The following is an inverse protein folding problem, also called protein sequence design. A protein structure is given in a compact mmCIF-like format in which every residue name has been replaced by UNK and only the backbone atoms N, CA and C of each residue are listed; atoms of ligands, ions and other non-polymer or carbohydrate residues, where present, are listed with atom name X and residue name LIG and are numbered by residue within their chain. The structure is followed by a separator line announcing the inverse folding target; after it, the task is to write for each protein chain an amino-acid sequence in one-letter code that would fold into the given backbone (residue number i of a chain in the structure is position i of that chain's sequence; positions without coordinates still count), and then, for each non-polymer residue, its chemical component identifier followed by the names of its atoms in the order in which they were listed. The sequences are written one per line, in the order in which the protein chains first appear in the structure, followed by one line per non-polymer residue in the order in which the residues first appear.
data_IF_831388326941
#
_entry.id   IF_831388326941
#
_cell.length_a   1.000
_cell.length_b   1.000
_cell.length_c   1.000
_cell.angle_alpha   90.00
_cell.angle_beta   90.00
_cell.angle_gamma   90.00
#
_symmetry.space_group_name_H-M   'P 1'
#
loop_
_entity.id
_entity.type
_entity.pdbx_description
1 polymer ?
#
# COMPACT_ATOMS: atom_id res chain seq x y z
N UNK A 1 4.21 -21.97 -2.73
CA UNK A 1 4.97 -22.87 -3.73
C UNK A 1 5.84 -22.12 -4.73
N UNK A 2 5.72 -20.87 -5.15
CA UNK A 2 6.64 -20.75 -6.04
C UNK A 2 8.15 -19.89 -4.85
N UNK A 3 8.30 -19.82 -3.96
CA UNK A 3 9.17 -19.89 -3.22
C UNK A 3 10.77 -21.05 -3.00
N UNK A 4 9.45 -22.20 -2.42
CA UNK A 4 10.15 -23.19 -2.74
C UNK A 4 10.75 -24.11 -3.78
N UNK A 5 9.82 -23.80 -5.28
CA UNK A 5 10.25 -23.54 -6.35
C UNK A 5 11.48 -22.98 -6.04
N UNK A 6 11.83 -21.90 -6.37
CA UNK A 6 13.29 -21.06 -6.22
C UNK A 6 14.14 -21.44 -5.50
N UNK A 7 13.99 -22.19 -4.29
CA UNK A 7 14.43 -22.94 -3.64
C UNK A 7 15.18 -23.67 -4.48
N UNK A 8 14.34 -24.99 -4.56
CA UNK A 8 14.83 -25.67 -5.52
C UNK A 8 15.89 -25.43 -6.57
N UNK A 9 15.53 -24.62 -7.13
CA UNK A 9 16.38 -24.22 -8.91
C UNK A 9 17.43 -23.53 -8.21
N UNK A 10 17.42 -22.95 -7.27
CA UNK A 10 18.94 -22.42 -6.31
C UNK A 10 20.05 -24.00 -6.10
N UNK A 11 19.13 -24.41 -5.40
CA UNK A 11 20.08 -25.92 -5.03
C UNK A 11 20.35 -26.54 -6.49
N UNK A 12 19.93 -26.64 -7.44
CA UNK A 12 20.23 -27.01 -9.18
C UNK A 12 21.24 -26.42 -9.45
N UNK A 13 21.02 -25.12 -9.69
CA UNK A 13 21.53 -24.48 -10.23
C UNK A 13 23.10 -23.96 -9.43
N UNK A 14 23.09 -24.78 -8.38
CA UNK A 14 24.59 -24.33 -7.55
C UNK A 14 25.25 -25.96 -8.08
N UNK A 15 24.67 -26.89 -8.11
CA UNK A 15 25.08 -28.07 -8.29
C UNK A 15 25.47 -28.47 -10.02
N UNK A 16 25.20 -27.53 -11.02
CA UNK A 16 25.07 -27.28 -12.24
C UNK A 16 23.76 -28.31 -12.87
N UNK A 17 23.16 -28.34 -12.60
CA UNK A 17 22.19 -29.05 -12.39
C UNK A 17 20.85 -29.01 -13.06
N UNK A 18 20.28 -27.53 -13.09
CA UNK A 18 19.17 -27.12 -13.54
C UNK A 18 19.20 -26.95 -15.07
N UNK A 19 18.46 -27.14 -15.50
CA UNK A 19 17.92 -27.02 -17.35
C UNK A 19 16.84 -26.14 -17.06
N UNK A 20 16.78 -25.65 -18.56
CA UNK A 20 15.27 -24.72 -18.92
C UNK A 20 14.06 -25.55 -18.61
N UNK A 21 14.36 -27.07 -18.62
CA UNK A 21 13.29 -27.89 -18.89
C UNK A 21 12.57 -28.04 -17.37
N UNK A 22 13.76 -28.39 -16.73
CA UNK A 22 13.64 -28.50 -15.42
C UNK A 22 12.63 -27.47 -14.73
N UNK A 23 13.43 -25.81 -14.88
CA UNK A 23 13.00 -24.48 -14.75
C UNK A 23 11.16 -24.43 -14.74
N UNK A 24 11.22 -24.95 -15.69
CA UNK A 24 9.50 -24.93 -16.49
C UNK A 24 9.02 -25.60 -16.14
N UNK A 25 8.76 -26.85 -15.23
CA UNK A 25 8.29 -27.85 -15.01
C UNK A 25 7.99 -27.11 -13.39
N UNK A 26 9.28 -26.67 -12.80
CA UNK A 26 9.48 -26.49 -11.54
C UNK A 26 7.84 -25.32 -11.35
N UNK A 27 8.15 -24.02 -11.98
CA UNK A 27 7.01 -23.34 -12.26
C UNK A 27 5.58 -23.72 -12.43
N UNK A 28 5.36 -24.29 -13.60
CA UNK A 28 4.27 -25.16 -13.59
C UNK A 28 3.65 -25.88 -12.52
N UNK A 29 4.43 -26.69 -11.72
CA UNK A 29 3.89 -26.99 -10.55
C UNK A 29 3.50 -26.09 -9.50
N UNK A 30 4.74 -24.90 -9.15
CA UNK A 30 4.28 -24.24 -8.22
C UNK A 30 2.70 -23.29 -8.25
N UNK A 31 2.88 -22.93 -9.75
CA UNK A 31 1.85 -22.51 -10.47
C UNK A 31 0.53 -23.55 -10.54
N UNK A 32 0.33 -24.53 -10.03
CA UNK A 32 -0.88 -25.63 -10.12
C UNK A 32 -0.68 -25.86 -8.81
N UNK A 33 -0.52 -25.29 -7.88
CA UNK A 33 -0.49 -26.26 -5.97
C UNK A 33 -2.29 -25.65 -6.14
N UNK A 34 -2.58 -26.77 -5.60
CA UNK A 34 -4.49 -26.60 -4.97
C UNK A 34 -4.14 -26.02 -4.00
N UNK A 35 -4.46 -25.01 -3.36
CA UNK A 35 -4.82 -24.98 -2.14
C UNK A 35 -5.18 -25.43 -0.88
N UNK A 36 -6.64 -26.17 -1.44
CA UNK A 36 -7.40 -27.25 -0.49
C UNK A 36 -6.74 -28.07 -0.19
N UNK A 37 -5.78 -28.95 -1.42
CA UNK A 37 -5.05 -30.04 -1.13
C UNK A 37 -4.25 -29.76 0.40
N UNK A 38 -3.21 -28.60 -0.15
CA UNK A 38 -2.22 -28.05 1.30
C UNK A 38 -3.37 -27.75 2.40
N UNK A 39 -4.55 -27.31 2.49
CA UNK A 39 -5.22 -27.11 4.09
C UNK A 39 -5.35 -28.41 4.26
N UNK A 40 -5.79 -29.51 3.43
CA UNK A 40 -6.25 -31.15 3.88
C UNK A 40 -5.16 -31.57 4.50
N UNK A 41 -3.98 -31.12 4.22
CA UNK A 41 -2.66 -32.06 4.27
C UNK A 41 -2.48 -30.93 5.56
N UNK A 42 -2.62 -29.28 6.12
CA UNK A 42 -2.13 -29.24 7.17
C UNK A 42 -3.58 -29.31 8.28
N UNK A 43 -4.12 -29.62 8.45
CA UNK A 43 -4.98 -30.08 9.56
C UNK A 43 -4.20 -31.92 9.87
N UNK A 44 -3.39 -32.45 9.08
CA UNK A 44 -3.23 -33.39 9.50
C UNK A 44 -1.71 -32.89 10.00
N UNK A 45 -1.05 -32.47 9.41
CA UNK A 45 0.84 -31.82 10.34
C UNK A 45 0.71 -30.71 11.05
N UNK A 46 -0.68 -30.24 11.17
CA UNK A 46 -0.87 -29.14 12.22
C UNK A 46 0.46 -27.87 11.91
N UNK A 47 0.65 -28.17 11.00
CA UNK A 47 2.52 -26.98 9.93
C UNK A 47 1.91 -26.62 8.70
N UNK A 48 1.52 -25.65 8.59
CA UNK A 48 1.75 -24.82 7.07
C UNK A 48 2.98 -25.08 6.04
N UNK A 49 3.76 -24.84 6.27
CA UNK A 49 4.92 -25.14 5.67
C UNK A 49 5.05 -26.43 5.40
N UNK A 50 4.94 -27.31 6.48
CA UNK A 50 5.49 -29.46 6.44
C UNK A 50 4.42 -29.60 5.34
N UNK A 51 3.24 -28.82 5.40
CA UNK A 51 1.80 -29.38 4.60
C UNK A 51 2.49 -29.25 3.21
N UNK A 52 2.27 -28.09 3.16
CA UNK A 52 3.00 -27.55 1.72
C UNK A 52 4.09 -28.37 0.81
N UNK A 53 5.32 -28.82 2.07
CA UNK A 53 6.58 -29.34 1.54
C UNK A 53 6.17 -31.09 0.88
N UNK A 54 4.79 -31.52 1.70
CA UNK A 54 4.23 -32.90 1.85
C UNK A 54 3.38 -32.78 -0.11
N UNK A 55 2.83 -31.47 0.03
CA UNK A 55 1.83 -31.90 -1.63
C UNK A 55 3.06 -31.59 -2.53
N UNK A 56 4.07 -30.66 -2.40
CA UNK A 56 5.08 -30.34 -3.81
C UNK A 56 5.84 -31.91 -3.42
N UNK A 57 6.31 -32.34 -2.77
CA UNK A 57 6.87 -34.49 -3.21
C UNK A 57 5.87 -35.04 -3.51
N UNK A 58 4.68 -35.17 -3.46
CA UNK A 58 3.69 -35.89 -4.38
C UNK A 58 4.01 -35.27 -6.30
N UNK A 59 4.19 -33.89 -6.45
CA UNK A 59 4.44 -33.22 -7.57
C UNK A 59 5.35 -33.11 -8.37
N UNK A 60 6.85 -33.27 -7.72
CA UNK A 60 7.73 -33.45 -8.15
C UNK A 60 8.45 -34.67 -8.87
N UNK A 61 9.41 -34.86 -9.01
CA UNK A 61 10.11 -36.30 -9.63
C UNK A 61 11.06 -36.82 -8.21
N UNK A 62 11.36 -37.93 -8.34
CA UNK A 62 11.70 -38.55 -6.98
C UNK A 62 13.15 -38.07 -6.76
N UNK A 63 14.04 -37.57 -7.51
CA UNK A 63 15.60 -37.20 -7.64
C UNK A 63 15.71 -35.30 -7.09
N UNK A 64 14.59 -34.56 -7.84
CA UNK A 64 14.59 -33.35 -7.12
C UNK A 64 13.66 -33.45 -5.82
N UNK A 65 12.88 -34.34 -5.05
CA UNK A 65 11.85 -34.32 -3.95
C UNK A 65 12.54 -33.82 -2.76
N UNK A 66 13.76 -34.33 -2.67
CA UNK A 66 15.09 -34.32 -1.39
C UNK A 66 15.02 -32.58 -1.34
N UNK A 67 15.03 -32.07 -2.39
CA UNK A 67 15.61 -30.74 -2.70
C UNK A 67 14.38 -29.71 -2.07
N UNK A 68 13.23 -29.94 -1.84
CA UNK A 68 12.35 -29.29 -1.17
C UNK A 68 12.68 -28.78 0.10
N UNK A 69 12.29 -27.78 0.62
CA UNK A 69 12.63 -26.80 1.85
C UNK A 69 14.12 -27.33 2.36
N UNK A 70 15.31 -27.83 1.56
CA UNK A 70 16.57 -28.75 2.01
C UNK A 70 17.24 -27.18 2.66
N UNK A 71 17.54 -27.03 4.20
CA UNK A 71 18.60 -25.92 4.65
C UNK A 71 17.92 -24.31 4.89
N UNK A 72 16.41 -24.93 4.66
CA UNK A 72 15.20 -24.07 5.14
C UNK A 72 14.78 -23.75 5.97
N UNK A 73 14.73 -22.77 6.67
CA UNK A 73 13.45 -22.89 8.27
C UNK A 73 12.09 -22.27 7.81
N UNK A 74 10.51 -22.88 8.07
CA UNK A 74 9.69 -22.20 7.95
C UNK A 74 9.90 -20.91 7.26
N UNK A 75 10.41 -20.32 7.81
CA UNK A 75 10.16 -18.21 8.02
C UNK A 75 11.30 -17.77 6.80
N UNK A 76 11.94 -18.84 6.48
CA UNK A 76 12.76 -18.41 4.71
C UNK A 76 11.82 -18.14 3.74
N UNK A 77 11.00 -19.30 3.73
CA UNK A 77 9.68 -19.50 2.81
C UNK A 77 9.25 -18.87 3.51
N UNK A 78 8.22 -18.19 4.62
CA UNK A 78 7.19 -17.38 4.34
C UNK A 78 7.36 -15.85 4.59
N UNK A 79 8.53 -15.35 4.94
CA UNK A 79 9.12 -13.57 4.79
C UNK A 79 9.18 -13.45 3.37
N UNK A 80 9.78 -14.82 2.68
CA UNK A 80 10.55 -13.84 1.23
C UNK A 80 8.85 -14.31 0.24
N UNK A 81 8.08 -15.42 0.98
CA UNK A 81 6.84 -15.13 -0.20
C UNK A 81 5.77 -13.63 0.52
N UNK A 82 6.12 -13.25 1.35
CA UNK A 82 5.07 -12.10 1.76
C UNK A 82 5.95 -10.99 1.42
N UNK A 83 6.94 -10.74 1.26
CA UNK A 83 8.01 -9.25 0.12
C UNK A 83 7.70 -9.86 -1.09
N UNK A 84 7.28 -10.83 -1.32
CA UNK A 84 7.56 -11.02 -3.03
C UNK A 84 5.53 -10.27 -3.09
N UNK A 85 4.80 -10.74 -2.09
CA UNK A 85 3.19 -10.21 -2.29
C UNK A 85 3.20 -9.37 -2.06
N UNK A 86 3.67 -8.53 -1.36
CA UNK A 86 3.63 -6.78 -0.72
C UNK A 86 4.27 -6.08 -2.14
N UNK A 87 5.27 -6.69 -2.85
CA UNK A 87 6.23 -5.80 -4.14
C UNK A 87 5.14 -5.91 -4.65
N UNK A 88 4.55 -7.01 -5.70
CA UNK A 88 3.74 -7.31 -6.43
C UNK A 88 2.43 -6.69 -6.19
N UNK A 89 1.24 -6.81 -4.88
CA UNK A 89 0.86 -6.06 -4.73
C UNK A 89 0.72 -4.02 -4.90
N UNK A 90 1.86 -3.81 -4.50
CA UNK A 90 2.28 -2.88 -4.77
C UNK A 90 2.65 -1.93 -5.76
N UNK A 91 3.43 -2.90 -6.66
CA UNK A 91 3.50 -2.38 -7.94
C UNK A 91 2.62 -2.46 -8.77
N UNK A 92 1.50 -3.79 -8.57
CA UNK A 92 0.59 -4.12 -10.07
C UNK A 92 -0.37 -3.41 -9.62
N UNK A 93 -1.42 -3.18 -8.40
CA UNK A 93 -2.47 -2.59 -8.07
C UNK A 93 -2.42 -1.17 -6.89
N UNK A 94 -1.54 -1.58 -5.97
CA UNK A 94 -1.39 0.08 -5.43
C UNK A 94 -0.87 1.29 -5.83
N UNK A 95 -0.03 1.52 -6.78
CA UNK A 95 1.00 2.11 -7.24
C UNK A 95 -0.36 2.56 -8.89
N UNK A 96 -0.58 1.87 -9.66
CA UNK A 96 -1.57 2.13 -10.85
C UNK A 96 -2.44 3.00 -10.03
N UNK A 97 -3.22 2.29 -9.17
CA UNK A 97 -4.50 3.49 -8.64
C UNK A 97 -4.47 4.92 -7.81
N UNK A 98 -2.87 4.90 -7.18
CA UNK A 98 -2.23 6.18 -6.76
C UNK A 98 -2.29 6.78 -7.73
N UNK A 99 -1.26 6.40 -8.69
CA UNK A 99 -0.69 7.57 -9.93
C UNK A 99 -2.10 7.98 -10.98
N UNK A 100 -2.98 6.93 -10.97
CA UNK A 100 -4.14 7.64 -11.60
C UNK A 100 -5.04 8.30 -10.92
N UNK A 101 -5.62 8.55 -9.46
CA UNK A 101 -5.59 9.62 -8.67
C UNK A 101 -5.31 10.67 -8.81
N UNK A 102 -3.65 10.64 -8.76
CA UNK A 102 -2.43 11.59 -8.90
C UNK A 102 -2.81 12.37 -10.42
N UNK A 103 -3.09 11.47 -11.28
CA UNK A 103 -3.76 12.29 -12.76
C UNK A 103 -4.73 13.00 -12.60
N UNK A 104 -5.62 12.50 -12.07
CA UNK A 104 -6.97 13.05 -11.71
C UNK A 104 -7.06 14.89 -11.00
N UNK A 105 -6.09 14.41 -10.13
CA UNK A 105 -5.93 15.48 -9.56
C UNK A 105 -5.00 16.48 -10.20
N UNK A 106 -4.12 16.43 -11.08
CA UNK A 106 -3.64 17.38 -12.00
C UNK A 106 -4.27 17.86 -12.71
N UNK A 107 -5.00 16.73 -13.47
CA UNK A 107 -6.55 17.55 -14.44
C UNK A 107 -7.73 18.53 -13.88
N UNK A 108 -7.57 18.46 -12.60
CA UNK A 108 -8.43 19.60 -11.81
C UNK A 108 -7.67 20.66 -11.54
N UNK A 109 -6.41 20.37 -11.26
CA UNK A 109 -5.47 21.75 -10.84
C UNK A 109 -5.32 22.43 -11.91
N UNK A 110 -4.92 21.72 -13.25
CA UNK A 110 -4.56 22.77 -14.43
C UNK A 110 -5.94 23.36 -14.93
N UNK A 111 -7.35 22.50 -14.97
CA UNK A 111 -8.63 23.00 -15.21
C UNK A 111 -8.97 24.09 -14.55
N UNK A 112 -8.98 24.32 -13.12
CA UNK A 112 -9.36 25.14 -12.52
C UNK A 112 -8.06 26.41 -11.73
N UNK A 113 -6.75 26.20 -12.60
CA UNK A 113 -6.02 27.18 -12.28
C UNK A 113 -5.81 28.71 -12.35
N UNK A 114 -7.31 28.73 -12.62
CA UNK A 114 -7.62 30.29 -13.16
C UNK A 114 -8.97 30.53 -11.90
N UNK A 115 -9.45 29.68 -11.60
CA UNK A 115 -10.95 30.00 -10.86
C UNK A 115 -10.42 30.20 -9.40
N UNK A 116 -11.40 31.50 -9.18
CA UNK A 116 -11.09 32.35 -8.05
C UNK A 116 -11.71 31.47 -7.11
N UNK A 117 -10.83 31.29 -5.99
CA UNK A 117 -11.39 31.28 -4.20
C UNK A 117 -11.04 31.63 -3.26
N UNK A 118 -11.79 31.92 -1.83
CA UNK A 118 -11.43 32.66 -0.88
C UNK A 118 -10.55 31.59 0.28
N UNK A 119 -9.28 31.50 0.46
CA UNK A 119 -8.39 30.69 1.39
C UNK A 119 -9.12 31.01 2.23
N UNK A 120 -9.37 29.67 2.98
CA UNK A 120 -9.34 29.27 4.43
C UNK A 120 -8.90 29.43 5.52
N UNK A 121 -8.13 29.61 6.22
CA UNK A 121 -7.76 28.89 7.88
C UNK A 121 -8.13 29.51 9.01
N UNK A 122 -8.47 28.36 9.97
CA UNK A 122 -8.78 28.03 11.17
C UNK A 122 -10.48 28.24 10.59
N UNK A 123 -11.19 28.00 9.66
CA UNK A 123 -12.37 28.17 9.37
C UNK A 123 -12.85 29.65 8.92
N UNK A 124 -11.90 30.29 9.30
CA UNK A 124 -12.46 32.04 8.42
C UNK A 124 -11.64 32.24 7.15
N UNK A 125 -12.04 33.32 6.56
CA UNK A 125 -11.65 33.82 5.39
C UNK A 125 -10.09 34.81 5.25
N UNK A 126 -9.55 34.37 4.93
CA UNK A 126 -8.16 34.81 4.53
C UNK A 126 -7.71 35.44 3.12
N UNK A 127 -6.81 35.13 2.37
CA UNK A 127 -6.67 35.91 1.13
C UNK A 127 -7.30 35.48 -0.12
N UNK A 128 -7.75 35.85 -1.17
CA UNK A 128 -7.73 34.74 -2.44
C UNK A 128 -6.51 34.14 -2.70
N UNK A 129 -7.06 32.97 -2.92
CA UNK A 129 -6.31 31.91 -3.74
C UNK A 129 -7.06 31.70 -4.67
N UNK A 130 -6.84 30.26 -5.55
CA UNK A 130 -7.88 29.70 -7.03
C UNK A 130 -7.79 28.21 -6.36
N UNK A 131 -8.70 27.69 -6.58
CA UNK A 131 -9.45 26.62 -6.27
C UNK A 131 -8.17 25.13 -7.09
N UNK A 132 -7.32 25.80 -8.33
CA UNK A 132 -6.42 24.71 -8.84
C UNK A 132 -5.22 24.58 -7.91
N UNK A 133 -5.08 25.83 -6.74
CA UNK A 133 -3.94 25.80 -6.21
C UNK A 133 -4.22 24.92 -4.97
N UNK A 134 -4.95 25.29 -4.56
CA UNK A 134 -5.38 24.28 -3.07
C UNK A 134 -5.47 22.95 -3.72
N UNK A 135 -6.05 22.38 -4.65
CA UNK A 135 -5.41 20.85 -5.23
C UNK A 135 -4.39 20.70 -5.31
N UNK A 136 -3.76 21.73 -6.15
CA UNK A 136 -1.81 21.23 -6.33
C UNK A 136 -1.18 20.98 -4.95
N UNK A 137 -1.99 21.71 -4.32
CA UNK A 137 -0.91 21.42 -2.73
C UNK A 137 -1.23 19.81 -2.77
N UNK A 138 -2.48 19.05 -2.92
CA UNK A 138 -2.61 17.70 -2.91
C UNK A 138 -1.77 16.75 -3.72
N UNK A 139 -1.82 17.15 -5.00
CA UNK A 139 -0.29 16.64 -5.89
C UNK A 139 0.74 16.51 -5.38
N UNK A 140 1.16 18.11 -4.56
CA UNK A 140 2.28 17.68 -4.36
C UNK A 140 2.41 16.97 -3.18
N UNK A 141 1.99 16.78 -2.39
CA UNK A 141 1.88 15.96 -0.68
C UNK A 141 2.17 14.23 -1.42
N UNK A 142 0.95 13.67 -2.62
CA UNK A 142 0.30 12.50 -2.92
C UNK A 142 1.49 12.11 -3.78
N UNK A 143 2.25 13.14 -4.45
CA UNK A 143 2.97 12.56 -5.59
C UNK A 143 4.70 12.56 -4.90
N UNK A 144 5.03 12.43 -3.61
CA UNK A 144 5.89 12.67 -2.94
C UNK A 144 5.53 10.93 -2.21
N UNK A 145 4.98 11.06 -1.81
CA UNK A 145 4.33 9.63 -1.17
C UNK A 145 4.49 8.52 -2.23
N UNK A 146 3.84 8.45 -3.55
CA UNK A 146 3.65 8.01 -4.56
C UNK A 146 5.30 7.24 -4.73
N UNK A 147 6.36 8.25 -5.04
CA UNK A 147 7.32 7.91 -5.46
C UNK A 147 8.46 7.33 -4.22
N UNK A 148 7.86 7.85 -3.18
CA UNK A 148 8.56 6.72 -2.19
C UNK A 148 8.19 5.53 -1.33
N UNK A 149 6.35 5.24 -1.44
CA UNK A 149 6.02 4.03 -1.79
C UNK A 149 7.07 2.82 -3.09
N UNK A 150 7.16 3.52 -4.24
CA UNK A 150 7.64 3.08 -5.69
C UNK A 150 9.34 2.81 -4.86
N UNK A 151 9.91 3.11 -4.17
CA UNK A 151 11.26 3.04 -4.02
C UNK A 151 11.16 1.99 -2.81
N UNK A 152 10.12 2.01 -1.91
CA UNK A 152 10.50 1.03 -0.55
C UNK A 152 10.00 -0.16 -0.91
N UNK A 153 8.49 -0.41 -2.03
CA UNK A 153 8.66 -1.54 -2.84
C UNK A 153 9.72 -2.31 -3.36
N UNK A 154 10.91 -1.77 -3.69
CA UNK A 154 11.42 -2.19 -4.88
C UNK A 154 12.76 -2.83 -3.51
N UNK A 155 12.56 -2.00 -2.51
CA UNK A 155 13.94 -2.44 -1.02
C UNK A 155 12.72 -3.42 -0.56
N UNK A 156 12.01 -4.49 -0.66
CA UNK A 156 11.70 -5.37 -0.10
C UNK A 156 12.65 -6.59 -0.08
N UNK A 157 12.75 -7.30 1.15
CA UNK A 157 14.37 -8.59 1.31
C UNK A 157 13.25 -9.36 1.31
N UNK A 158 14.12 -10.72 1.25
CA UNK A 158 14.03 -12.18 1.20
C UNK A 158 14.90 -12.88 2.12
N UNK A 159 15.15 -13.89 2.41
CA UNK A 159 16.19 -14.46 3.66
C UNK A 159 16.13 -16.24 3.27
N UNK A 160 17.21 -16.79 3.05
CA UNK A 160 17.75 -18.34 3.29
C UNK A 160 18.82 -18.67 4.02
N UNK A 161 18.70 -17.89 5.43
CA UNK A 161 19.28 -17.90 6.72
C UNK A 161 19.69 -18.64 7.57
N UNK A 162 18.26 -19.58 7.99
CA UNK A 162 17.84 -20.27 8.53
C UNK A 162 17.16 -20.03 9.86
N UNK A 163 17.00 -20.93 11.22
CA UNK A 163 16.75 -21.01 12.30
C UNK A 163 17.05 -19.80 13.06
N UNK A 164 18.29 -18.98 12.96
CA UNK A 164 18.83 -18.32 13.58
C UNK A 164 19.41 -17.01 13.19
N UNK A 165 19.58 -16.60 11.60
CA UNK A 165 20.21 -16.25 10.87
C UNK A 165 21.54 -16.05 10.15
N UNK A 166 21.78 -17.54 10.58
CA UNK A 166 23.23 -17.59 11.00
C UNK A 166 24.12 -18.58 9.69
N UNK A 167 22.82 -19.50 9.09
CA UNK A 167 23.55 -19.84 8.01
C UNK A 167 23.90 -21.39 8.55
N UNK A 168 23.44 -22.38 9.61
CA UNK A 168 24.13 -23.03 9.88
C UNK A 168 24.09 -24.58 9.18
N UNK A 169 22.20 -24.07 9.04
CA UNK A 169 21.92 -25.63 7.64
C UNK A 169 22.50 -25.57 6.68
N UNK A 170 22.16 -24.19 5.86
CA UNK A 170 22.33 -23.83 4.56
C UNK A 170 24.61 -24.44 4.33
N UNK A 171 25.14 -23.80 5.48
CA UNK A 171 26.67 -24.50 5.39
C UNK A 171 27.17 -25.86 5.48
N UNK A 172 26.19 -26.80 6.12
CA UNK A 172 26.49 -28.31 5.66
C UNK A 172 26.06 -28.43 4.54
N UNK A 173 25.28 -28.01 3.69
CA UNK A 173 25.12 -28.23 2.40
C UNK A 173 25.74 -27.87 1.09
N UNK A 174 26.11 -26.44 1.15
CA UNK A 174 26.69 -25.74 0.34
C UNK A 174 28.28 -25.09 0.69
N UNK A 175 29.29 -25.05 0.04
CA UNK A 175 30.29 -24.02 0.42
C UNK A 175 30.24 -22.56 0.73
N UNK A 176 29.42 -21.92 0.00
CA UNK A 176 28.67 -20.61 0.03
C UNK A 176 27.18 -20.49 -0.09
N UNK A 177 27.03 -20.48 1.34
CA UNK A 177 25.49 -20.45 1.67
C UNK A 177 24.71 -18.82 1.13
N UNK A 178 25.97 -17.99 1.05
CA UNK A 178 25.41 -16.70 0.83
C UNK A 178 24.96 -16.54 -0.70
N UNK A 179 25.72 -17.13 -1.62
CA UNK A 179 25.88 -17.19 -2.87
C UNK A 179 24.26 -18.23 -3.07
N UNK A 180 24.00 -19.64 -2.14
CA UNK A 180 23.05 -20.18 -2.70
C UNK A 180 21.71 -19.15 -2.21
N UNK A 181 21.53 -18.30 -1.29
CA UNK A 181 20.77 -17.48 -0.84
C UNK A 181 20.45 -16.49 -1.83
N UNK A 182 21.54 -15.70 -2.54
CA UNK A 182 21.15 -14.56 -3.68
C UNK A 182 20.63 -15.30 -5.01
N UNK A 183 21.04 -16.33 -4.97
CA UNK A 183 20.13 -17.07 -6.11
C UNK A 183 19.14 -17.55 -5.97
N UNK A 184 18.44 -18.21 -4.82
CA UNK A 184 17.63 -18.26 -4.19
C UNK A 184 15.99 -17.07 -4.32
N UNK A 185 17.18 -15.88 -4.10
CA UNK A 185 16.33 -14.60 -4.23
C UNK A 185 15.98 -14.13 -5.73
N UNK A 186 17.34 -14.20 -6.27
CA UNK A 186 16.74 -14.25 -7.40
C UNK A 186 15.75 -14.20 -8.85
N UNK A 187 16.02 -15.42 -8.35
CA UNK A 187 14.66 -16.10 -9.09
C UNK A 187 12.94 -15.81 -8.45
N UNK A 188 12.91 -14.82 -7.58
CA UNK A 188 11.58 -14.16 -6.77
C UNK A 188 11.75 -12.82 -7.00
N UNK A 189 12.66 -12.40 -7.78
CA UNK A 189 13.28 -10.97 -8.13
C UNK A 189 13.40 -10.05 -6.53
N UNK A 190 13.94 -10.44 -5.43
CA UNK A 190 14.15 -10.17 -4.17
C UNK A 190 15.84 -10.24 -4.17
N UNK A 191 16.61 -9.25 -3.19
CA UNK A 191 17.74 -9.63 -2.77
C UNK A 191 17.45 -9.95 -0.88
N UNK A 192 18.61 -10.17 -0.71
CA UNK A 192 18.99 -10.52 0.40
C UNK A 192 18.79 -9.69 1.79
N UNK A 193 17.96 -9.99 3.17
CA UNK A 193 18.60 -8.94 4.03
C UNK A 193 19.75 -8.68 4.35
N UNK A 194 20.20 -8.23 4.65
CA UNK A 194 21.86 -7.61 4.81
C UNK A 194 22.58 -8.96 5.62
N UNK A 195 21.41 -8.64 7.25
CA UNK A 195 21.60 -9.54 8.74
C UNK A 195 19.74 -9.79 8.79
N UNK A 196 19.52 -11.24 9.03
CA UNK A 196 18.52 -11.10 9.28
C UNK A 196 18.61 -12.24 10.97
N UNK A 197 17.41 -12.78 12.15
CA UNK A 197 17.62 -13.52 12.37
C UNK A 197 16.89 -14.66 11.84
N UNK A 198 15.51 -15.07 12.88
CA UNK A 198 14.92 -15.93 12.15
C UNK A 198 13.94 -15.72 10.89
N UNK A 199 13.70 -13.89 11.36
CA UNK A 199 12.67 -12.50 10.15
C UNK A 199 13.66 -12.21 9.68
N UNK A 200 13.35 -11.68 8.34
CA UNK A 200 13.63 -10.62 7.48
C UNK A 200 13.84 -9.78 8.33
N UNK A 201 15.01 -8.43 8.36
CA UNK A 201 14.77 -7.21 9.32
C UNK A 201 13.44 -6.75 9.04
N UNK A 202 11.97 -6.15 10.11
CA UNK A 202 10.82 -6.25 9.53
C UNK A 202 11.21 -5.24 9.38
N UNK A 203 11.95 -3.94 9.02
CA UNK A 203 11.75 -2.27 9.38
C UNK A 203 11.40 -2.10 7.42
N UNK A 204 12.28 -2.90 6.92
CA UNK A 204 11.82 -3.12 5.10
C UNK A 204 10.10 -3.08 4.72
N UNK A 205 9.21 -4.15 5.67
CA UNK A 205 7.98 -3.60 5.39
C UNK A 205 7.33 -2.91 5.86
N UNK A 206 7.74 -2.56 7.10
CA UNK A 206 7.66 -1.59 7.94
C UNK A 206 7.12 -0.42 7.50
N UNK A 207 8.30 0.06 6.73
CA UNK A 207 8.83 1.50 6.07
C UNK A 207 7.19 1.75 4.94
N UNK A 208 7.01 0.55 4.17
CA UNK A 208 6.53 0.69 3.81
C UNK A 208 5.18 0.89 3.83
N UNK A 209 4.52 -0.17 4.77
CA UNK A 209 3.48 0.40 5.75
C UNK A 209 3.01 1.79 6.39
N UNK A 210 4.07 1.96 6.42
CA UNK A 210 3.97 3.41 7.19
C UNK A 210 3.96 4.52 6.28
N UNK A 211 4.60 4.34 5.34
CA UNK A 211 4.43 5.46 3.45
C UNK A 211 2.74 5.29 3.03
N UNK A 212 2.09 4.25 2.98
CA UNK A 212 1.09 3.63 2.60
C UNK A 212 -0.01 4.76 3.92
N UNK A 213 0.62 4.65 5.29
CA UNK A 213 -0.43 5.30 5.99
C UNK A 213 0.11 6.84 6.05
N UNK A 214 0.86 7.66 5.58
CA UNK A 214 0.94 9.06 5.44
C UNK A 214 -0.09 9.10 4.06
N UNK A 215 0.52 8.09 3.28
CA UNK A 215 -0.42 8.95 1.61
C UNK A 215 -2.23 8.73 1.92
N UNK A 216 -2.39 7.81 2.85
CA UNK A 216 -3.46 7.47 3.53
C UNK A 216 -4.23 8.71 4.49
N UNK A 217 -3.42 9.35 5.15
CA UNK A 217 -4.06 10.52 5.59
C UNK A 217 -4.04 11.64 4.51
N UNK A 218 -3.03 11.77 3.84
CA UNK A 218 -3.27 12.71 2.57
C UNK A 218 -4.65 12.52 1.99
N UNK A 219 -4.86 11.62 1.37
CA UNK A 219 -6.22 11.34 0.88
C UNK A 219 -7.35 11.51 1.89
N UNK A 220 -7.45 11.41 3.40
CA UNK A 220 -8.27 10.97 4.01
C UNK A 220 -8.49 12.92 4.49
N UNK A 221 -7.01 13.57 4.41
CA UNK A 221 -7.35 15.29 4.62
C UNK A 221 -8.06 15.68 3.38
N UNK A 222 -7.89 15.69 2.05
CA UNK A 222 -8.39 16.00 1.07
C UNK A 222 -10.03 15.60 0.75
N UNK A 223 -10.41 14.07 1.39
CA UNK A 223 -11.79 13.65 1.65
C UNK A 223 -12.53 15.01 2.67
N UNK A 224 -11.73 15.47 3.81
CA UNK A 224 -12.60 16.35 4.73
C UNK A 224 -12.14 18.08 3.94
N UNK A 225 -11.61 18.20 3.18
CA UNK A 225 -11.47 19.21 2.61
C UNK A 225 -12.88 19.61 1.60
N UNK A 226 -12.68 18.61 1.12
CA UNK A 226 -13.87 18.54 -0.41
C UNK A 226 -15.20 18.70 0.68
N UNK A 227 -15.68 17.52 1.58
CA UNK A 227 -17.06 17.20 2.54
C UNK A 227 -16.90 18.62 3.21
N UNK A 228 -16.49 19.59 3.45
CA UNK A 228 -16.02 20.82 4.41
C UNK A 228 -16.52 21.85 2.64
N UNK A 229 -15.65 21.92 1.24
CA UNK A 229 -16.31 23.28 0.60
C UNK A 229 -17.70 22.77 0.50
N UNK A 230 -18.26 21.60 0.11
CA UNK A 230 -19.80 20.75 0.22
C UNK A 230 -20.63 21.34 0.77
N UNK A 231 -20.31 22.02 2.01
CA UNK A 231 -21.30 22.22 2.96
C UNK A 231 -22.28 23.20 2.46
N UNK A 232 -23.41 23.24 3.01
CA UNK A 232 -24.42 24.44 2.56
C UNK A 232 -24.35 25.65 2.94
N UNK A 233 -23.45 26.12 3.74
CA UNK A 233 -22.96 27.11 3.88
C UNK A 233 -21.60 27.92 2.91
N UNK A 234 -21.40 26.68 2.39
CA UNK A 234 -19.83 27.32 1.36
C UNK A 234 -20.34 26.30 0.14
N UNK A 235 -20.92 25.83 -0.90
CA UNK A 235 -21.19 24.97 -1.75
C UNK A 235 -20.59 25.27 -2.77
N UNK A 236 -19.05 25.34 -2.89
CA UNK A 236 -18.28 25.41 -4.07
C UNK A 236 -17.94 23.87 -4.59
N UNK A 237 -18.15 23.09 -4.32
CA UNK A 237 -17.69 21.71 -4.53
C UNK A 237 -18.99 20.93 -4.14
N UNK A 238 -19.02 19.97 -5.07
CA UNK A 238 -20.60 18.78 -5.44
C UNK A 238 -19.64 17.57 -5.75
N UNK A 239 -19.58 16.55 -4.86
CA UNK A 239 -19.71 15.00 -5.34
C UNK A 239 -20.54 14.52 -6.68
N UNK A 240 -20.09 14.00 -7.88
CA UNK A 240 -21.03 13.91 -8.85
C UNK A 240 -22.27 12.91 -8.23
N UNK A 241 -23.58 13.47 -8.60
CA UNK A 241 -24.68 13.05 -7.92
C UNK A 241 -25.54 12.43 -9.72
N UNK A 242 -25.66 10.96 -9.59
CA UNK A 242 -26.46 10.72 -10.43
C UNK A 242 -27.92 10.96 -10.74
N UNK A 243 -28.25 10.44 -11.75
CA UNK A 243 -29.79 11.50 -11.92
C UNK A 243 -30.70 10.29 -11.06
N UNK A 244 -30.21 9.02 -11.08
CA UNK A 244 -31.63 7.72 -10.44
C UNK A 244 -30.85 7.87 -8.57
N UNK A 245 -29.76 8.88 -8.31
CA UNK A 245 -29.60 8.58 -6.81
C UNK A 245 -29.86 9.05 -5.88
N UNK A 246 -30.40 8.68 -4.63
CA UNK A 246 -31.12 9.22 -3.90
C UNK A 246 -30.39 9.45 -2.63
N UNK A 247 -30.50 11.02 -2.30
CA UNK A 247 -29.06 11.37 -1.43
C UNK A 247 -30.11 11.13 -0.01
N UNK A 248 -30.83 11.54 0.29
CA UNK A 248 -31.30 11.03 1.75
C UNK A 248 -33.32 10.60 1.20
N UNK A 249 -33.49 9.91 1.88
CA UNK A 249 -34.92 8.98 2.13
C UNK A 249 -35.77 10.24 2.31
N UNK A 250 -35.96 11.01 2.59
CA UNK A 250 -37.42 11.74 3.09
C UNK A 250 -36.89 13.56 2.42
N UNK A 251 -35.56 13.87 2.07
CA UNK A 251 -34.98 15.15 1.91
C UNK A 251 -34.71 14.56 0.31
N UNK A 252 -35.36 14.88 -1.00
CA UNK A 252 -35.01 14.81 -2.07
C UNK A 252 -33.84 15.46 -3.01
N UNK A 253 -33.79 16.36 -2.05
CA UNK A 253 -32.79 17.81 -2.42
C UNK A 253 -31.57 17.84 -2.04
N UNK A 254 -31.59 17.01 -1.15
CA UNK A 254 -30.08 16.55 -0.04
C UNK A 254 -29.34 15.84 -0.71
N UNK A 255 -27.65 16.63 -1.41
CA UNK A 255 -27.01 15.53 -1.49
C UNK A 255 -25.54 15.73 -0.57
N UNK A 256 -25.56 14.21 0.13
CA UNK A 256 -25.16 14.50 1.07
C UNK A 256 -23.23 14.22 0.74
N UNK A 257 -22.24 14.25 0.89
CA UNK A 257 -20.46 14.38 0.56
C UNK A 257 -20.42 12.41 0.62
N UNK A 258 -21.15 11.53 1.00
CA UNK A 258 -21.09 10.58 1.65
C UNK A 258 -19.97 9.64 1.10
N UNK A 259 -19.36 9.78 -0.01
CA UNK A 259 -18.41 9.13 -0.50
C UNK A 259 -16.94 9.69 -0.19
N UNK A 260 -16.73 10.74 0.52
CA UNK A 260 -15.58 11.61 1.63
C UNK A 260 -15.68 11.31 2.69
N UNK A 261 -17.07 10.84 3.28
CA UNK A 261 -17.38 10.76 4.33
C UNK A 261 -16.87 9.46 4.92
N UNK A 262 -17.04 8.38 3.52
CA UNK A 262 -17.07 6.88 4.20
C UNK A 262 -15.01 7.03 3.54
N UNK A 263 -14.49 7.46 2.93
CA UNK A 263 -12.72 8.01 2.69
C UNK A 263 -12.49 7.81 3.95
N UNK A 264 -13.30 9.00 4.66
CA UNK A 264 -12.54 9.33 6.26
C UNK A 264 -12.86 7.83 7.18
N UNK A 265 -13.85 7.25 6.84
CA UNK A 265 -14.16 6.51 7.74
C UNK A 265 -13.04 4.91 7.75
N UNK A 266 -12.60 4.68 6.62
CA UNK A 266 -11.89 3.75 6.05
C UNK A 266 -10.38 4.38 6.50
N UNK A 267 -9.90 5.38 6.51
CA UNK A 267 -9.08 6.00 6.72
C UNK A 267 -8.92 6.20 8.53
N UNK A 268 -10.04 6.19 9.34
CA UNK A 268 -9.81 5.78 10.62
C UNK A 268 -10.39 4.27 11.07
N UNK A 269 -10.88 4.03 10.61
CA UNK A 269 -10.47 1.93 10.66
C UNK A 269 -9.47 0.96 10.76
N UNK A 270 -8.65 1.93 9.08
CA UNK A 270 -7.25 0.91 9.11
C UNK A 270 -6.13 1.69 9.41
N UNK A 271 -5.91 3.14 9.39
CA UNK A 271 -4.98 3.94 9.80
C UNK A 271 -4.51 3.35 11.27
N UNK A 272 -5.35 3.17 12.49
CA UNK A 272 -5.11 2.85 13.80
C UNK A 272 -3.81 1.01 13.73
N UNK A 273 -4.40 0.41 12.93
CA UNK A 273 -3.70 -0.74 12.72
C UNK A 273 -2.02 -0.61 12.38
N UNK A 274 -1.24 0.27 11.64
CA UNK A 274 -0.31 0.82 11.85
C UNK A 274 0.57 0.15 12.79
N UNK A 275 0.27 0.72 13.45
CA UNK A 275 0.76 0.74 15.42
C UNK A 275 0.84 -0.65 15.64
N UNK A 276 0.41 -1.63 15.19
CA UNK A 276 0.28 -2.76 15.72
C UNK A 276 1.70 -3.37 14.87
N UNK A 277 1.59 -2.59 13.30
CA UNK A 277 2.85 -3.12 12.78
C UNK A 277 4.02 -2.99 13.06
N UNK A 278 4.10 -1.06 13.71
CA UNK A 278 5.23 -0.53 14.31
C UNK A 278 5.91 -1.36 15.32
N UNK A 279 4.69 -2.29 16.18
CA UNK A 279 5.17 -2.68 17.22
C UNK A 279 6.01 -4.23 16.98
N UNK A 280 5.77 -4.85 15.72
CA UNK A 280 6.10 -5.67 15.60
C UNK A 280 7.74 -6.04 15.23
N UNK A 281 8.36 -4.63 15.40
CA UNK A 281 9.85 -4.64 14.97
C UNK A 281 10.53 -5.37 16.32
N UNK A 282 10.06 -5.72 17.08
CA UNK A 282 9.98 -5.74 18.75
C UNK A 282 9.72 -7.07 18.99
N UNK A 283 10.87 -8.51 18.87
CA UNK A 283 11.09 -9.63 18.86
C UNK A 283 11.72 -9.82 20.20
N UNK A 284 12.00 -11.08 20.79
CA UNK A 284 12.81 -11.40 21.85
C UNK A 284 14.08 -12.36 21.18
N UNK A 285 15.53 -12.36 21.74
CA UNK A 285 16.46 -12.92 20.74
C UNK A 285 16.12 -13.13 19.31
N UNK A 286 16.25 -14.35 18.71
CA UNK A 286 16.10 -14.96 16.95
C UNK A 286 14.59 -14.68 16.58
N UNK A 287 13.61 -14.84 17.60
CA UNK A 287 12.76 -14.75 17.05
C UNK A 287 11.39 -15.13 18.69
N UNK A 288 10.90 -14.93 18.39
CA UNK A 288 9.06 -15.49 19.20
C UNK A 288 7.67 -15.27 18.22
N UNK A 289 7.01 -15.48 18.37
CA UNK A 289 5.50 -15.54 18.19
C UNK A 289 4.66 -14.15 18.84
N UNK A 290 5.24 -12.80 19.09
CA UNK A 290 4.31 -11.92 19.48
C UNK A 290 3.74 -11.13 18.00
N UNK A 291 4.32 -10.68 17.10
CA UNK A 291 3.55 -10.39 15.87
C UNK A 291 2.79 -11.54 14.81
N UNK A 292 2.50 -12.75 15.17
CA UNK A 292 1.72 -14.16 14.64
C UNK A 292 0.12 -13.66 14.07
N UNK A 293 -0.54 -12.66 15.39
CA UNK A 293 -2.01 -12.08 14.94
C UNK A 293 -1.44 -11.08 14.02
N UNK A 294 -0.63 -9.62 14.34
CA UNK A 294 -0.70 -9.09 13.14
C UNK A 294 -0.91 -8.87 11.96
N UNK A 295 0.14 -9.74 11.35
CA UNK A 295 0.45 -10.34 10.20
C UNK A 295 -0.62 -10.45 9.28
N UNK A 296 -1.71 -11.03 10.32
CA UNK A 296 -2.84 -11.48 9.48
C UNK A 296 -3.85 -10.37 9.00
N UNK A 297 -3.28 -9.38 9.46
CA UNK A 297 -4.00 -8.38 9.05
C UNK A 297 -3.32 -7.11 8.19
N UNK A 298 -2.42 -7.71 7.35
CA UNK A 298 -1.29 -6.80 6.45
C UNK A 298 -2.46 -6.53 5.23
N UNK A 299 -3.23 -7.84 4.83
CA UNK A 299 -3.82 -7.89 3.94
C UNK A 299 -5.51 -6.94 3.39
N UNK A 300 -5.43 -6.64 4.78
CA UNK A 300 -6.95 -6.01 5.07
C UNK A 300 -6.38 -4.89 5.07
N UNK A 301 -5.49 -4.38 5.55
CA UNK A 301 -5.25 -2.80 5.74
C UNK A 301 -4.40 -2.38 4.54
N UNK A 302 -3.90 -3.58 3.80
CA UNK A 302 -3.60 -2.99 2.28
C UNK A 302 -4.55 -3.10 1.21
N UNK A 303 -5.96 -3.59 1.57
CA UNK A 303 -6.97 -3.73 0.91
C UNK A 303 -7.67 -2.59 0.90
N UNK A 304 -8.15 -2.36 2.72
CA UNK A 304 -8.60 -1.11 3.22
C UNK A 304 -7.57 0.35 2.23
N UNK A 305 -6.54 0.44 2.40
CA UNK A 305 -6.13 1.36 1.92
C UNK A 305 -6.07 1.71 0.22
N UNK A 306 -6.22 0.30 -0.59
CA UNK A 306 -6.53 0.64 -2.00
C UNK A 306 -7.91 1.16 -2.36
N UNK A 307 -9.04 0.63 -1.13
CA UNK A 307 -10.35 0.79 -1.62
C UNK A 307 -10.33 2.29 -1.40
N UNK A 308 -10.15 2.93 -0.25
CA UNK A 308 -9.77 4.32 -0.23
C UNK A 308 -8.99 4.99 -1.22
N UNK A 309 -8.58 4.98 -2.04
CA UNK A 309 -8.16 5.17 -3.07
C UNK A 309 -8.42 5.31 -4.47
N UNK A 310 -8.59 3.80 -4.51
CA UNK A 310 -10.23 3.99 -5.92
C UNK A 310 -11.65 4.82 -5.49
N UNK A 311 -11.87 4.84 -4.38
CA UNK A 311 -13.23 5.96 -3.80
C UNK A 311 -12.46 7.27 -3.92
N UNK A 312 -11.47 7.62 -4.12
CA UNK A 312 -11.03 9.06 -4.15
C UNK A 312 -11.22 8.89 -5.35
N UNK A 313 -10.36 8.60 -5.88
CA UNK A 313 -10.47 8.90 -7.88
C UNK A 313 -11.53 8.78 -8.20
N UNK A 314 -12.48 8.17 -7.56
CA UNK A 314 -13.89 8.12 -8.43
C UNK A 314 -14.83 9.46 -7.96
N UNK A 315 -14.06 10.22 -6.90
CA UNK A 315 -14.70 11.57 -6.28
C UNK A 315 -14.15 12.56 -7.07
N UNK A 316 -12.71 12.08 -6.76
CA UNK A 316 -12.02 13.60 -8.35
C UNK A 316 -12.44 13.29 -9.56
N UNK A 317 -12.36 12.22 -10.05
CA UNK A 317 -12.85 11.85 -11.65
C UNK A 317 -14.35 12.53 -12.14
N UNK A 318 -15.07 12.71 -11.19
CA UNK A 318 -16.49 13.03 -11.07
C UNK A 318 -16.69 14.48 -10.50
N UNK A 319 -15.69 15.13 -9.95
CA UNK A 319 -15.92 16.09 -9.07
C UNK A 319 -16.23 17.52 -9.83
N UNK A 320 -17.62 18.43 -9.63
CA UNK A 320 -17.69 19.68 -9.95
C UNK A 320 -18.04 21.15 -9.07
N UNK A 321 -16.70 21.78 -9.29
CA UNK A 321 -16.44 23.00 -9.08
C UNK A 321 -17.71 23.53 -9.19
N UNK A 322 -18.39 24.49 -8.46
CA UNK A 322 -19.25 25.60 -8.43
C UNK A 322 -18.19 27.00 -8.66
N UNK A 323 -18.16 27.28 -9.36
CA UNK A 323 -16.97 28.56 -9.98
C UNK A 323 -18.23 30.15 -9.19
N UNK A 324 -19.53 29.93 -10.10
CA UNK A 324 -20.34 31.29 -9.37
C UNK A 324 -20.68 31.30 -7.84
N UNK A 325 -20.19 30.02 -6.65
CA UNK A 325 -20.33 29.56 -5.47
C UNK A 325 -18.87 30.18 -5.13
N UNK A 326 -18.29 29.64 -5.74
CA UNK A 326 -16.36 30.71 -5.50
C UNK A 326 -16.21 31.86 -5.40
N UNK A 327 -17.27 32.15 -6.63
CA UNK A 327 -16.60 34.03 -6.67
C UNK A 327 -17.53 34.51 -5.61
N UNK A 328 -18.29 34.51 -6.00
CA UNK A 328 -19.47 34.61 -4.86
C UNK A 328 -19.11 34.75 -3.11
N UNK A 329 -18.31 33.67 -2.63
CA UNK A 329 -18.32 33.31 -1.69
C UNK A 329 -17.21 34.50 -1.36
N UNK A 330 -15.74 34.83 -2.10
CA UNK A 330 -14.63 35.84 -2.38
C UNK A 330 -15.34 36.92 -2.42
N UNK A 331 -16.19 37.46 -3.31
CA UNK A 331 -16.80 38.90 -3.29
C UNK A 331 -17.38 39.60 -1.84
N UNK A 332 -17.81 38.32 -1.01
CA UNK A 332 -18.83 37.87 0.18
C UNK A 332 -17.75 37.97 1.35
N UNK A 333 -15.96 38.08 0.85
CA UNK A 333 -15.58 37.32 2.17
C UNK A 333 -14.78 38.55 2.86
N UNK A 334 -15.01 38.46 4.23
CA UNK A 334 -14.62 39.50 5.09
C UNK A 334 -14.85 39.95 5.65
N UNK A 335 -16.52 39.12 5.76
CA UNK A 335 -17.27 39.28 7.03
C UNK A 335 -18.48 40.63 6.77
N UNK A 336 -18.39 40.92 8.18
CA UNK A 336 -18.68 42.46 8.30
C UNK A 336 -17.63 43.72 7.34
N UNK A 337 -16.81 43.32 6.96
CA UNK A 337 -15.68 44.30 6.37
C UNK A 337 -15.52 43.81 5.30
N UNK A 338 -16.38 44.49 4.52
CA UNK A 338 -16.46 44.97 3.04
C UNK A 338 -14.82 45.01 2.40
N UNK A 339 -14.46 43.83 1.94
CA UNK A 339 -12.69 44.51 1.22
C UNK A 339 -11.49 43.60 2.44
N UNK A 340 -12.23 43.19 3.51
CA UNK A 340 -11.20 42.65 4.45
C UNK A 340 -10.31 41.48 4.09
N UNK A 341 -10.22 40.52 2.95
CA UNK A 341 -9.51 39.87 2.52
C UNK A 341 -8.79 40.14 1.46
N UNK A 342 -8.60 41.71 1.18
CA UNK A 342 -7.31 42.65 0.93
C UNK A 342 -6.56 43.40 1.93
N UNK A 343 -7.07 43.39 3.26
CA UNK A 343 -6.30 43.63 4.43
C UNK A 343 -4.75 43.46 4.67
N UNK A 344 -4.39 42.40 3.99
CA UNK A 344 -2.96 42.05 3.77
C UNK A 344 -1.96 42.90 2.79
N UNK A 345 -2.49 42.80 2.29
CA UNK A 345 -2.14 43.66 0.78
C UNK A 345 -1.84 44.93 1.07
N UNK A 346 -2.36 45.79 1.19
CA UNK A 346 -2.93 46.63 1.72
C UNK A 346 -2.00 47.59 2.76
N UNK A 347 -2.35 46.17 3.95
CA UNK A 347 -0.86 46.55 5.23
C UNK A 347 0.31 47.01 4.36
N UNK A 348 0.51 45.48 3.72
CA UNK A 348 1.89 45.22 2.67
C UNK A 348 2.37 46.64 2.02
N UNK A 349 1.10 47.63 1.51
CA UNK A 349 1.71 48.68 0.45
C UNK A 349 1.49 49.98 1.90
N UNK A 350 1.13 49.93 2.21
CA UNK A 350 1.32 51.61 3.57
C UNK A 350 2.57 51.10 4.20
N UNK A 351 3.51 50.11 4.70
CA UNK A 351 4.22 49.67 5.49
C UNK A 351 5.47 50.34 5.08
#
# INVERSE_FOLDING_TARGET
AKAEAALIKAHLSVRGQLTSEIEKKLDEVAANIDPQEVNDEEEKTQHNIRALVNVLKRKVDEDIAPLIHLGATSVDILDTALSMRMRDVTQNVVLPELKALELALCNIAEREAETPQVGRTHGQHAVPITFGWSIAEFVSRLGKSILRIEELSKQLKGKLAGPVGAYNGPSMIVKDPEDLEKRYLAYVGLEPSEYSNQLVEPEYLLRLLLEFNVAFGIIANLADDLRNLQRSEIGEVFEYFSSTQVGSSTMPQKRNPWNSEHVKSLWKAMSPRVMTFYMDQISEHQRDLTNSASQRFIADYTAGFTMAVNRMKKIISGLQADRESMEKNLENAGGKVKGGVLAEPAYILLA
#
